data_IF_976381387372
#
_entry.id   IF_976381387372
#
_cell.length_a   1.000
_cell.length_b   1.000
_cell.length_c   1.000
_cell.angle_alpha   90.00
_cell.angle_beta   90.00
_cell.angle_gamma   90.00
#
_symmetry.space_group_name_H-M   'P 1'
#
loop_
_entity.id
_entity.type
_entity.pdbx_description
1 polymer ?
#
# COMPACT_ATOMS: atom_id res chain seq x y z
N UNK A 1 15.07 -39.17 12.07
CA UNK A 1 16.17 -38.19 13.29
C UNK A 1 17.22 -37.37 12.45
N UNK A 2 16.66 -36.45 11.17
CA UNK A 2 17.82 -36.12 10.80
C UNK A 2 18.14 -34.06 11.56
N UNK A 3 18.67 -33.54 11.88
CA UNK A 3 18.43 -32.21 11.94
C UNK A 3 18.57 -31.32 10.74
N UNK A 4 17.48 -30.33 10.05
CA UNK A 4 17.39 -29.52 9.42
C UNK A 4 19.05 -28.53 9.38
N UNK A 5 19.83 -28.35 8.05
CA UNK A 5 20.72 -27.74 7.99
C UNK A 5 19.99 -26.27 7.70
N UNK A 6 18.74 -26.03 6.96
CA UNK A 6 18.14 -24.50 6.38
C UNK A 6 16.69 -24.62 6.77
N UNK A 7 16.48 -23.41 6.74
CA UNK A 7 14.91 -22.78 7.32
C UNK A 7 14.60 -21.75 5.94
N UNK A 8 13.42 -21.69 5.23
CA UNK A 8 12.97 -20.39 4.75
C UNK A 8 12.01 -19.80 5.34
N UNK A 9 11.90 -18.28 5.25
CA UNK A 9 10.53 -17.79 5.52
C UNK A 9 10.24 -16.85 4.39
N UNK A 10 9.49 -16.89 4.50
CA UNK A 10 8.46 -15.80 3.34
C UNK A 10 7.18 -15.41 3.85
N UNK A 11 7.18 -13.99 3.65
CA UNK A 11 6.16 -13.16 4.29
C UNK A 11 6.09 -11.88 3.64
N UNK A 12 5.27 -10.57 4.07
CA UNK A 12 4.67 -9.68 3.38
C UNK A 12 4.72 -8.59 4.64
N UNK A 13 5.47 -7.79 4.24
CA UNK A 13 5.49 -6.15 5.22
C UNK A 13 4.21 -5.46 4.93
N UNK A 14 3.24 -5.00 5.57
CA UNK A 14 2.30 -4.13 5.27
C UNK A 14 2.18 -3.12 6.78
N UNK A 15 2.53 -1.80 5.81
CA UNK A 15 2.02 -0.27 7.06
C UNK A 15 1.50 0.89 6.48
N UNK A 16 0.72 1.25 7.52
CA UNK A 16 -0.19 2.38 6.81
C UNK A 16 0.62 3.96 6.62
N UNK A 17 2.16 4.06 7.42
CA UNK A 17 2.55 5.56 7.12
C UNK A 17 3.87 5.18 6.55
N UNK A 18 4.33 6.11 5.92
CA UNK A 18 5.87 5.75 4.65
C UNK A 18 6.70 5.72 5.74
N UNK A 19 6.88 6.52 6.56
CA UNK A 19 8.01 6.38 7.37
C UNK A 19 8.26 5.59 8.52
N UNK A 20 7.11 4.48 8.75
CA UNK A 20 7.42 3.34 9.28
C UNK A 20 8.42 2.62 8.42
N UNK A 21 8.68 2.50 7.23
CA UNK A 21 8.92 1.15 6.30
C UNK A 21 10.45 0.89 6.66
N UNK A 22 10.91 2.06 6.75
CA UNK A 22 12.47 1.93 7.02
C UNK A 22 12.57 1.47 8.62
N UNK A 23 12.39 1.63 9.13
CA UNK A 23 12.07 1.15 10.70
C UNK A 23 11.54 -0.14 10.88
N UNK A 24 10.51 -0.72 10.00
CA UNK A 24 10.45 -2.10 9.96
C UNK A 24 11.22 -3.17 9.25
N UNK A 25 11.67 -2.70 8.52
CA UNK A 25 13.04 -3.57 7.64
C UNK A 25 13.94 -3.83 8.65
N UNK A 26 14.77 -2.54 9.20
CA UNK A 26 15.77 -2.61 10.18
C UNK A 26 15.63 -3.33 10.89
N UNK A 27 14.23 -3.35 11.74
CA UNK A 27 14.23 -4.28 12.82
C UNK A 27 13.47 -5.60 12.48
N UNK A 28 13.03 -6.02 11.12
CA UNK A 28 13.62 -7.28 10.62
C UNK A 28 14.88 -7.74 10.97
N UNK A 29 15.68 -7.17 10.35
CA UNK A 29 17.15 -7.25 10.22
C UNK A 29 17.65 -7.45 11.49
N UNK A 30 17.79 -6.90 12.39
CA UNK A 30 17.67 -6.74 13.76
C UNK A 30 17.39 -8.12 14.19
N UNK A 31 16.45 -8.92 14.01
CA UNK A 31 15.52 -9.81 14.49
C UNK A 31 16.37 -10.61 14.03
N UNK A 32 16.73 -11.15 12.84
CA UNK A 32 17.57 -12.03 12.09
C UNK A 32 18.83 -12.32 12.68
N UNK A 33 19.55 -11.36 13.46
CA UNK A 33 20.77 -11.36 13.29
C UNK A 33 21.03 -12.32 14.77
N UNK A 34 20.20 -12.56 15.59
CA UNK A 34 20.42 -13.82 16.61
C UNK A 34 21.05 -15.17 15.89
N UNK A 35 20.10 -15.50 14.91
CA UNK A 35 20.63 -16.83 14.06
C UNK A 35 22.50 -16.31 14.12
N UNK A 36 22.95 -15.66 14.01
CA UNK A 36 24.34 -15.55 14.12
C UNK A 36 25.18 -15.62 15.59
N UNK A 37 24.21 -15.21 16.07
CA UNK A 37 24.48 -15.21 17.72
C UNK A 37 24.94 -16.71 18.28
N UNK A 38 23.71 -17.68 17.53
CA UNK A 38 23.47 -19.02 17.47
C UNK A 38 23.89 -20.29 16.96
N UNK A 39 25.47 -19.21 16.28
CA UNK A 39 26.23 -20.07 15.39
C UNK A 39 25.91 -20.52 13.51
N UNK A 40 24.93 -19.71 13.25
CA UNK A 40 24.39 -19.95 11.77
C UNK A 40 24.58 -18.72 11.20
N UNK A 41 23.69 -18.51 10.26
CA UNK A 41 23.71 -17.00 9.67
C UNK A 41 22.62 -17.36 9.05
N UNK A 42 22.29 -16.12 8.18
CA UNK A 42 20.69 -15.86 7.58
C UNK A 42 21.20 -14.91 6.08
N UNK A 43 20.33 -15.01 4.86
CA UNK A 43 20.12 -14.11 3.78
C UNK A 43 18.74 -13.55 3.49
N UNK A 44 18.65 -12.07 3.83
CA UNK A 44 17.28 -11.08 3.71
C UNK A 44 17.31 -10.54 2.66
N UNK A 45 16.53 -11.05 1.74
CA UNK A 45 15.87 -10.15 0.73
C UNK A 45 14.33 -9.69 0.91
N UNK A 46 14.40 -8.25 1.25
CA UNK A 46 13.23 -7.64 0.84
C UNK A 46 12.91 -6.48 -0.58
N UNK A 47 11.59 -6.99 -0.62
CA UNK A 47 11.49 -6.43 -1.94
C UNK A 47 9.86 -5.03 -1.56
N UNK A 48 10.60 -4.17 -2.08
CA UNK A 48 9.61 -2.87 -1.82
C UNK A 48 7.87 -3.29 -3.10
N UNK A 49 7.22 -3.08 -1.98
CA UNK A 49 5.67 -3.20 -2.64
C UNK A 49 4.83 -2.08 -2.85
N UNK A 50 4.10 -1.72 -3.31
CA UNK A 50 3.11 -0.66 -3.29
C UNK A 50 2.93 0.31 -2.09
N UNK A 51 3.14 1.08 -1.60
CA UNK A 51 3.24 2.16 -0.75
C UNK A 51 1.86 2.08 -0.16
N UNK A 52 1.75 3.02 0.70
CA UNK A 52 0.30 2.66 1.43
C UNK A 52 -0.42 4.09 0.69
N UNK A 53 -2.03 3.37 0.47
CA UNK A 53 -2.55 4.74 -0.23
C UNK A 53 -2.69 5.78 0.71
N UNK A 54 -2.00 7.53 0.56
CA UNK A 54 -2.26 8.52 0.86
C UNK A 54 -3.31 9.59 0.28
N UNK A 55 -4.24 9.87 0.73
CA UNK A 55 -5.63 10.57 0.01
C UNK A 55 -5.07 12.04 0.30
N UNK A 56 -5.20 13.10 -0.49
CA UNK A 56 -4.95 14.35 -0.62
C UNK A 56 -6.13 14.95 -0.15
N UNK A 57 -5.88 15.65 1.20
CA UNK A 57 -6.56 16.28 1.87
C UNK A 57 -7.48 17.21 1.11
N UNK A 58 -7.23 17.67 0.15
CA UNK A 58 -8.19 19.05 -0.81
C UNK A 58 -9.22 17.75 -1.68
N UNK A 59 -8.51 17.25 -2.28
CA UNK A 59 -9.45 15.89 -2.81
C UNK A 59 -10.42 15.05 -2.20
N UNK A 60 -9.92 15.17 -1.32
CA UNK A 60 -11.09 14.66 0.09
C UNK A 60 -12.01 15.95 0.30
N UNK A 61 -11.65 16.98 0.44
CA UNK A 61 -12.68 17.60 1.02
C UNK A 61 -13.44 17.95 -0.23
N UNK A 62 -12.69 18.07 -1.59
CA UNK A 62 -13.78 18.15 -2.59
C UNK A 62 -15.29 17.04 -3.01
N UNK A 63 -14.44 15.85 -2.71
CA UNK A 63 -15.13 14.38 -2.92
C UNK A 63 -16.34 14.40 -1.70
N UNK A 64 -15.93 15.33 -0.48
CA UNK A 64 -16.94 15.02 0.59
C UNK A 64 -17.99 16.41 0.13
N UNK A 65 -17.28 17.01 -0.24
CA UNK A 65 -18.31 18.56 -0.74
C UNK A 65 -19.63 18.15 -1.55
N UNK A 66 -18.81 17.35 -3.54
CA UNK A 66 -19.79 16.74 -4.00
C UNK A 66 -20.46 15.41 -3.53
N UNK A 67 -20.48 14.93 -2.33
CA UNK A 67 -21.00 13.88 -2.04
C UNK A 67 -21.95 14.07 -0.99
N UNK A 68 -21.96 15.58 -0.13
CA UNK A 68 -22.94 15.74 0.65
C UNK A 68 -23.92 16.54 -0.45
N UNK A 69 -23.52 17.25 -1.54
CA UNK A 69 -24.31 17.97 -2.04
C UNK A 69 -25.49 17.22 -2.99
N UNK A 70 -24.77 15.89 -3.29
CA UNK A 70 -25.63 14.88 -4.84
C UNK A 70 -26.67 14.00 -3.35
N UNK A 71 -25.71 13.66 -2.04
CA UNK A 71 -26.71 12.35 -1.43
C UNK A 71 -26.80 12.93 0.04
N UNK A 72 -26.32 14.11 0.37
CA UNK A 72 -26.64 14.04 1.70
C UNK A 72 -25.57 14.04 2.35
N UNK A 73 -25.05 14.66 3.60
CA UNK A 73 -23.95 14.85 4.52
C UNK A 73 -24.28 13.07 5.13
N UNK A 74 -25.23 13.01 5.73
CA UNK A 74 -25.78 11.12 6.26
C UNK A 74 -24.84 10.31 5.42
N UNK A 75 -24.78 10.58 3.73
CA UNK A 75 -24.14 9.35 3.29
C UNK A 75 -22.41 9.01 3.30
N UNK A 76 -21.96 9.75 4.43
CA UNK A 76 -20.77 9.61 4.44
C UNK A 76 -20.17 9.28 5.86
N UNK A 77 -19.53 7.88 5.55
CA UNK A 77 -19.24 7.22 6.34
C UNK A 77 -17.66 6.96 6.86
N UNK A 78 -17.20 7.24 8.02
CA UNK A 78 -15.61 7.15 8.01
C UNK A 78 -14.89 5.72 7.96
N UNK A 79 -13.99 6.09 7.05
CA UNK A 79 -13.26 4.69 6.64
C UNK A 79 -12.69 4.17 7.60
N UNK A 80 -12.84 3.14 7.82
CA UNK A 80 -12.29 2.09 8.64
C UNK A 80 -11.07 1.77 7.87
N UNK A 81 -9.93 2.12 8.41
CA UNK A 81 -8.37 1.54 8.04
C UNK A 81 -8.71 0.24 7.68
N UNK A 82 -7.83 -0.12 6.58
CA UNK A 82 -7.71 -1.54 6.46
C UNK A 82 -6.40 -1.91 5.94
N UNK A 83 -5.75 -3.07 5.92
CA UNK A 83 -4.02 -3.59 5.87
C UNK A 83 -4.23 -4.33 4.10
N UNK A 84 -5.61 -4.08 3.70
CA UNK A 84 -5.38 -4.35 1.92
C UNK A 84 -4.28 -3.54 1.42
N UNK A 85 -3.25 -4.36 0.47
CA UNK A 85 -2.50 -3.24 -0.57
C UNK A 85 -3.65 -2.89 -1.86
N UNK A 86 -3.36 -1.74 -2.32
CA UNK A 86 -4.45 -0.86 -3.10
C UNK A 86 -3.03 -0.22 -3.94
N UNK A 87 -2.89 -0.68 -5.52
CA UNK A 87 -2.23 -0.04 -6.22
C UNK A 87 -2.36 1.21 -6.71
N UNK A 88 -3.84 2.01 -6.53
CA UNK A 88 -3.98 3.11 -6.98
C UNK A 88 -3.00 4.48 -6.16
N UNK A 89 -2.04 3.68 -4.73
CA UNK A 89 -0.93 4.23 -4.05
C UNK A 89 0.07 4.91 -5.00
N UNK A 90 0.20 4.00 -6.17
CA UNK A 90 1.33 4.25 -7.23
C UNK A 90 1.12 6.04 -7.91
N UNK A 91 -0.29 5.54 -8.06
CA UNK A 91 -1.41 7.34 -8.91
C UNK A 91 -0.48 8.65 -7.26
N UNK A 92 -1.31 8.17 -6.26
CA UNK A 92 -1.07 9.01 -5.47
C UNK A 92 0.04 9.73 -4.76
N UNK A 93 1.15 8.60 -5.14
CA UNK A 93 2.20 9.18 -4.85
C UNK A 93 3.24 9.81 -5.90
N UNK A 94 2.37 10.25 -7.01
CA UNK A 94 2.90 11.01 -8.17
C UNK A 94 2.22 12.30 -8.02
N UNK A 95 0.80 12.01 -8.06
CA UNK A 95 -0.16 13.58 -8.01
C UNK A 95 -1.13 13.37 -6.86
N UNK A 96 -1.48 14.77 -6.45
CA UNK A 96 -2.93 15.13 -5.31
C UNK A 96 -4.04 14.25 -6.06
N UNK A 97 -4.40 12.94 -5.26
CA UNK A 97 -5.59 12.45 -5.52
C UNK A 97 -6.48 11.74 -4.12
N UNK A 98 -7.41 11.24 -4.55
CA UNK A 98 -8.16 10.80 -3.32
C UNK A 98 -9.11 9.75 -3.90
N UNK A 99 -8.75 8.55 -3.11
CA UNK A 99 -9.54 7.05 -2.83
C UNK A 99 -11.17 7.48 -1.98
N UNK A 100 -12.01 6.79 -2.45
CA UNK A 100 -13.47 6.94 -1.71
C UNK A 100 -13.96 5.18 -2.10
N UNK A 101 -14.56 4.68 -0.80
CA UNK A 101 -15.22 3.55 -1.27
C UNK A 101 -16.40 3.55 -0.78
N UNK A 102 -16.75 3.15 -2.50
CA UNK A 102 -18.91 3.16 -2.46
C UNK A 102 -19.08 1.91 -2.21
N UNK A 103 -20.40 2.22 -1.03
CA UNK A 103 -20.95 1.38 -0.76
C UNK A 103 -22.04 0.68 -1.74
N UNK A 104 -21.64 -0.30 -2.04
CA UNK A 104 -22.31 -1.60 -3.14
C UNK A 104 -23.12 -2.62 -2.65
N UNK A 105 -23.00 -3.11 -0.81
CA UNK A 105 -23.84 -4.24 -0.07
C UNK A 105 -24.56 -4.50 -0.57
N UNK A 106 -25.26 -5.70 -1.26
CA UNK A 106 -26.68 -6.12 -1.14
C UNK A 106 -27.09 -6.27 0.67
N UNK A 107 -28.49 -6.03 0.54
CA UNK A 107 -29.09 -5.68 1.84
C UNK A 107 -29.31 -7.45 2.94
N UNK A 108 -28.35 -7.06 4.04
CA UNK A 108 -28.52 -8.86 4.67
C UNK A 108 -27.50 -9.54 4.23
N UNK A 109 -26.25 -9.11 2.80
CA UNK A 109 -25.49 -10.05 2.22
C UNK A 109 -24.17 -9.95 3.01
N UNK A 110 -23.64 -10.91 3.57
CA UNK A 110 -22.10 -10.97 4.25
C UNK A 110 -21.44 -11.33 3.40
N UNK A 111 -21.61 -11.58 2.23
CA UNK A 111 -20.10 -11.70 1.13
C UNK A 111 -19.45 -10.27 1.05
N UNK A 112 -18.07 -10.82 0.88
CA UNK A 112 -17.24 -9.37 0.63
C UNK A 112 -16.50 -9.86 -0.42
N UNK A 113 -15.57 -9.05 -0.92
CA UNK A 113 -14.84 -9.07 -2.17
C UNK A 113 -14.39 -10.23 -2.30
N UNK A 114 -13.43 -10.74 -3.40
CA UNK A 114 -12.55 -11.96 -3.16
C UNK A 114 -13.52 -13.60 -2.67
N UNK A 115 -15.01 -13.25 -2.21
CA UNK A 115 -15.89 -14.42 -2.40
C UNK A 115 -16.53 -15.23 -3.47
N UNK A 116 -15.90 -16.44 -4.15
CA UNK A 116 -16.39 -16.62 -5.19
C UNK A 116 -17.36 -16.45 -6.37
N UNK A 117 -18.97 -16.39 -5.18
CA UNK A 117 -19.88 -15.97 -5.17
C UNK A 117 -20.35 -13.96 -4.65
N UNK A 118 -19.50 -13.28 -4.95
CA UNK A 118 -19.10 -12.34 -5.03
C UNK A 118 -20.37 -11.94 -5.77
N UNK A 119 -21.24 -10.60 -5.11
CA UNK A 119 -22.25 -9.80 -5.63
C UNK A 119 -22.28 -8.29 -5.10
N UNK A 120 -23.10 -7.44 -5.59
CA UNK A 120 -22.88 -6.19 -5.82
C UNK A 120 -25.05 -5.27 -6.33
N UNK A 121 -25.00 -4.85 -5.20
CA UNK A 121 -26.03 -4.06 -5.23
C UNK A 121 -26.13 -2.63 -6.79
N UNK A 122 -25.97 -3.07 -7.70
CA UNK A 122 -26.06 -2.18 -8.89
C UNK A 122 -26.66 -0.89 -9.03
N UNK A 123 -27.64 -0.64 -8.03
CA UNK A 123 -28.20 0.22 -7.35
C UNK A 123 -27.11 1.66 -6.99
N UNK A 124 -25.69 1.18 -6.75
CA UNK A 124 -24.67 2.05 -6.66
C UNK A 124 -23.82 2.48 -7.73
N UNK A 125 -24.56 1.97 -8.99
CA UNK A 125 -23.27 2.19 -9.65
C UNK A 125 -23.57 3.88 -10.92
N UNK A 126 -24.88 4.29 -10.72
CA UNK A 126 -25.15 5.32 -11.12
C UNK A 126 -24.56 6.66 -10.11
N UNK A 127 -25.12 5.98 -8.97
CA UNK A 127 -24.29 7.10 -7.84
C UNK A 127 -22.79 7.54 -7.77
N UNK A 128 -21.84 6.05 -8.08
CA UNK A 128 -20.19 6.21 -7.86
C UNK A 128 -20.08 7.15 -9.51
N UNK A 129 -20.62 6.67 -10.29
CA UNK A 129 -20.56 7.64 -11.47
C UNK A 129 -20.93 9.17 -11.63
N UNK A 130 -22.11 9.47 -10.93
CA UNK A 130 -22.46 10.82 -10.86
C UNK A 130 -21.59 11.55 -9.86
N UNK A 131 -20.65 10.88 -8.54
CA UNK A 131 -19.92 11.96 -7.89
C UNK A 131 -18.59 11.69 -8.63
N UNK A 132 -18.11 10.59 -9.41
CA UNK A 132 -17.21 10.78 -10.22
C UNK A 132 -17.04 11.92 -11.35
N UNK A 133 -18.13 12.21 -11.83
CA UNK A 133 -18.37 12.78 -12.95
C UNK A 133 -18.66 14.39 -12.38
N UNK A 134 -18.97 14.51 -11.18
CA UNK A 134 -19.41 16.18 -10.70
C UNK A 134 -18.01 16.50 -9.82
N UNK A 135 -17.12 15.53 -9.23
CA UNK A 135 -15.90 16.08 -8.50
C UNK A 135 -14.90 15.85 -10.00
N UNK A 136 -14.80 15.51 -11.13
CA UNK A 136 -14.07 16.09 -12.87
C UNK A 136 -14.90 18.04 -12.61
N UNK A 137 -15.59 17.98 -12.84
CA UNK A 137 -16.54 19.02 -13.26
C UNK A 137 -16.36 20.01 -11.99
N UNK A 138 -15.51 19.83 -10.44
CA UNK A 138 -15.48 20.97 -9.89
C UNK A 138 -14.23 20.93 -10.01
N UNK A 139 -13.08 19.75 -10.19
CA UNK A 139 -11.56 20.42 -10.04
C UNK A 139 -11.30 20.85 -11.57
N UNK A 140 -11.68 20.75 -12.72
CA UNK A 140 -12.11 21.83 -13.46
C UNK A 140 -11.90 22.88 -13.69
N UNK A 141 -13.26 23.28 -13.33
CA UNK A 141 -13.93 24.70 -12.93
C UNK A 141 -13.00 25.32 -12.01
N UNK A 142 -12.58 24.72 -11.33
CA UNK A 142 -11.58 25.48 -9.99
C UNK A 142 -9.80 25.83 -10.55
N UNK A 143 -10.07 25.75 -11.82
CA UNK A 143 -8.98 26.01 -12.53
C UNK A 143 -7.78 25.07 -12.36
N UNK A 144 -7.60 23.82 -12.35
CA UNK A 144 -6.32 22.31 -12.10
C UNK A 144 -5.56 22.56 -10.92
N UNK A 145 -5.77 23.88 -10.35
CA UNK A 145 -4.81 24.28 -9.36
C UNK A 145 -4.23 23.14 -8.20
N UNK A 146 -4.73 22.06 -8.46
CA UNK A 146 -4.41 20.77 -7.79
C UNK A 146 -2.99 20.08 -8.70
N UNK A 147 -2.91 20.21 -9.64
CA UNK A 147 -1.81 20.30 -10.55
C UNK A 147 -0.89 20.49 -9.74
N UNK A 148 0.01 20.30 -8.67
CA UNK A 148 1.60 20.10 -8.46
C UNK A 148 2.08 19.27 -9.03
N UNK A 149 3.27 19.95 -9.65
CA UNK A 149 4.24 19.80 -10.67
C UNK A 149 4.87 18.06 -9.02
N UNK A 150 5.13 17.00 -9.82
CA UNK A 150 5.72 15.94 -8.49
C UNK A 150 7.12 16.49 -9.16
N UNK A 151 7.72 16.80 -7.82
CA UNK A 151 9.09 16.92 -8.20
C UNK A 151 9.82 15.48 -8.26
N UNK A 152 10.57 15.25 -9.43
CA UNK A 152 10.66 13.55 -9.95
C UNK A 152 12.19 13.41 -8.90
N UNK A 153 12.08 13.11 -7.27
CA UNK A 153 12.76 12.17 -6.85
C UNK A 153 13.35 11.28 -7.51
N UNK A 154 14.89 11.76 -8.65
CA UNK A 154 15.17 10.49 -9.24
C UNK A 154 15.97 9.52 -8.20
N UNK A 155 15.08 9.03 -7.61
CA UNK A 155 16.16 7.76 -6.70
C UNK A 155 16.45 6.78 -7.72
N UNK A 156 17.42 6.68 -8.70
CA UNK A 156 18.10 5.52 -9.35
C UNK A 156 17.99 4.31 -8.20
N UNK A 157 17.64 3.26 -8.99
CA UNK A 157 17.61 2.38 -7.71
C UNK A 157 18.55 1.86 -8.47
N UNK A 158 19.70 1.94 -7.08
CA UNK A 158 21.26 0.97 -7.11
C UNK A 158 20.94 -0.10 -6.66
N UNK A 159 21.36 -1.38 -7.35
CA UNK A 159 20.98 -2.38 -6.44
C UNK A 159 22.28 -2.60 -5.57
N UNK A 160 22.26 -2.24 -4.41
CA UNK A 160 22.51 -2.79 -3.13
C UNK A 160 23.12 -4.04 -2.95
N UNK A 161 24.02 -4.66 -4.34
CA UNK A 161 25.12 -5.63 -3.87
C UNK A 161 25.59 -5.72 -2.80
N UNK A 162 25.56 -5.87 -1.85
CA UNK A 162 26.29 -6.10 -0.53
C UNK A 162 26.71 -7.79 -0.38
N UNK A 163 26.77 -8.07 -1.49
CA UNK A 163 27.17 -9.95 -1.01
C UNK A 163 28.43 -9.87 -0.67
N UNK A 164 28.83 -9.73 0.73
CA UNK A 164 29.91 -9.49 1.54
C UNK A 164 29.84 -10.81 1.59
N UNK A 165 30.99 -11.66 1.00
CA UNK A 165 31.74 -12.93 0.87
C UNK A 165 32.53 -12.93 1.80
N UNK A 166 32.89 -13.43 2.67
CA UNK A 166 34.13 -13.90 3.47
C UNK A 166 34.99 -14.48 2.58
N UNK A 167 35.93 -14.61 2.78
CA UNK A 167 36.68 -15.24 2.41
C UNK A 167 37.46 -16.34 2.68
N UNK A 168 37.16 -17.16 1.87
CA UNK A 168 37.53 -18.89 2.45
C UNK A 168 38.55 -19.03 2.70
N UNK A 169 38.94 -19.33 4.30
CA UNK A 169 39.95 -19.88 4.64
C UNK A 169 40.75 -21.82 3.60
N UNK A 170 41.21 -21.55 2.97
CA UNK A 170 41.88 -23.09 2.67
C UNK A 170 42.72 -23.18 3.29
N UNK A 171 42.90 -24.32 4.22
CA UNK A 171 43.88 -24.77 4.84
C UNK A 171 44.34 -25.94 3.74
N UNK A 172 45.01 -25.84 3.12
CA UNK A 172 45.44 -26.94 2.66
C UNK A 172 46.65 -27.63 3.83
N UNK A 173 46.45 -28.83 4.17
CA UNK A 173 47.78 -29.85 4.39
C UNK A 173 47.47 -30.94 5.36
N UNK A 174 47.56 -32.13 4.45
CA UNK A 174 48.45 -33.47 4.87
C UNK A 174 47.00 -34.10 5.56
#
# INVERSE_FOLDING_TARGET
NIIPETVELAGTIRYEKPEVQETIHAEIERALSIARALGGDYELLIRRGAPPVINDERVVDLLRAVIGDLLGEESLQPQKKGMGGEDFSLFTALAPGAMFRLGCRIEGDPRTAHHPRFDLDERCLPIGAAVLAEAALRLLRQGGVLIAQPALATSTVEPSGAAMRSPSHRSETT
#
